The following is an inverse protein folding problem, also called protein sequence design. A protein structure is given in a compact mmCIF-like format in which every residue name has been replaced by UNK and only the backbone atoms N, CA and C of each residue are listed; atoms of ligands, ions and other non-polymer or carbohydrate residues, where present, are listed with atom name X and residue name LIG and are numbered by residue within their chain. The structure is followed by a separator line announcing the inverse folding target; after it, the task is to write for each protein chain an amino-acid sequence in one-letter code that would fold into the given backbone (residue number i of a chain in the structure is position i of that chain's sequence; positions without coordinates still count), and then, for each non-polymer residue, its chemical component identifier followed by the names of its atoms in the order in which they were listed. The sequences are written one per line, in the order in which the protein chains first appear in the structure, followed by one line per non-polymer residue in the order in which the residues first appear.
data_IF_715377127276
#
_entry.id   IF_715377127276
#
_cell.length_a   1.000
_cell.length_b   1.000
_cell.length_c   1.000
_cell.angle_alpha   90.00
_cell.angle_beta   90.00
_cell.angle_gamma   90.00
#
_symmetry.space_group_name_H-M   'P 1'
#
loop_
_entity.id
_entity.type
_entity.pdbx_description
1 polymer ?
#
# COMPACT_ATOMS: atom_id res chain seq x y z
N UNK A 1 7.19 15.32 19.43
CA UNK A 1 6.39 15.72 18.66
C UNK A 1 5.40 14.69 17.42
N UNK A 2 4.11 14.25 17.96
CA UNK A 2 3.63 13.33 16.80
C UNK A 2 3.50 14.82 15.55
N UNK A 3 4.02 14.03 14.39
CA UNK A 3 3.44 14.83 13.49
C UNK A 3 1.60 15.20 12.83
N UNK A 4 0.97 16.15 13.28
CA UNK A 4 -0.52 16.08 13.05
C UNK A 4 -1.01 16.18 11.86
N UNK A 5 -0.15 15.85 10.59
CA UNK A 5 -0.67 15.49 9.29
C UNK A 5 0.82 15.14 8.49
N UNK A 6 0.55 13.29 8.93
CA UNK A 6 1.96 12.69 8.06
C UNK A 6 1.14 12.43 6.65
N UNK A 7 2.46 12.31 5.96
CA UNK A 7 2.09 11.87 4.76
C UNK A 7 2.05 10.18 4.90
N UNK A 8 0.58 10.04 4.54
CA UNK A 8 -0.23 8.89 4.52
C UNK A 8 0.06 8.39 3.22
N UNK A 9 0.19 6.84 2.80
CA UNK A 9 0.35 6.02 1.67
C UNK A 9 -0.49 5.05 2.04
N UNK A 10 -1.60 5.10 1.39
CA UNK A 10 -2.66 3.84 1.36
C UNK A 10 -2.56 3.11 -0.05
N UNK A 11 -1.94 2.18 -0.47
CA UNK A 11 -1.95 1.27 -1.08
C UNK A 11 -3.15 0.41 -1.58
N UNK A 12 -4.21 0.14 -2.32
CA UNK A 12 -6.04 -0.59 -2.34
C UNK A 12 -6.49 0.99 -2.03
N UNK A 13 -6.24 2.27 -1.45
CA UNK A 13 -7.19 3.16 -1.06
C UNK A 13 -8.64 2.70 -1.77
N UNK A 14 -8.54 2.26 -3.04
CA UNK A 14 -9.73 2.30 -3.59
C UNK A 14 -11.06 1.13 -3.34
N UNK A 15 -10.32 -0.12 -2.76
CA UNK A 15 -11.37 -1.46 -2.87
C UNK A 15 -12.24 -1.47 -0.89
N UNK A 16 -12.14 -2.51 -0.85
CA UNK A 16 -12.74 -2.62 0.51
C UNK A 16 -12.68 -2.40 1.77
N UNK A 17 -11.02 -2.83 1.60
CA UNK A 17 -10.40 -1.79 3.11
C UNK A 17 -9.91 -0.99 3.02
N UNK A 18 -9.26 -0.39 1.60
CA UNK A 18 -8.50 0.86 1.88
C UNK A 18 -9.74 2.23 1.82
N UNK A 19 -10.92 2.05 1.26
CA UNK A 19 -11.46 3.07 1.04
C UNK A 19 -12.32 3.83 2.25
N UNK A 20 -12.66 2.62 2.90
CA UNK A 20 -13.30 3.40 4.30
C UNK A 20 -11.97 4.06 5.39
N UNK A 21 -10.70 3.51 5.04
CA UNK A 21 -10.22 4.16 5.94
C UNK A 21 -9.29 5.25 5.34
N UNK A 22 -9.63 5.60 4.17
CA UNK A 22 -8.81 6.74 3.54
C UNK A 22 -10.53 7.93 3.52
N UNK A 23 -11.29 7.77 3.75
CA UNK A 23 -12.65 8.36 3.93
C UNK A 23 -11.98 8.75 5.54
N UNK A 24 -12.45 8.39 6.17
CA UNK A 24 -11.85 7.92 8.09
C UNK A 24 -11.00 9.03 8.23
N UNK A 25 -9.86 8.78 7.10
CA UNK A 25 -8.38 9.78 7.12
C UNK A 25 -8.80 11.25 6.79
N UNK A 26 -9.37 11.36 6.00
CA UNK A 26 -9.90 12.73 5.19
C UNK A 26 -10.87 13.19 6.05
N UNK A 27 -12.09 12.51 6.46
CA UNK A 27 -12.79 12.91 7.12
C UNK A 27 -11.90 13.32 9.30
N UNK A 28 -11.09 13.27 9.48
CA UNK A 28 -10.20 13.76 10.48
C UNK A 28 -9.16 14.75 10.17
N UNK A 29 -9.55 15.24 8.65
CA UNK A 29 -8.41 16.57 8.57
C UNK A 29 -7.06 16.05 7.87
N UNK A 30 -7.04 15.11 7.40
CA UNK A 30 -5.72 14.15 7.06
C UNK A 30 -5.70 14.71 5.05
N UNK A 31 -4.86 15.82 4.98
CA UNK A 31 -5.33 16.35 3.75
C UNK A 31 -3.94 15.72 2.54
N UNK A 32 -2.96 14.56 3.51
CA UNK A 32 -1.64 14.57 2.75
C UNK A 32 -1.82 12.77 2.05
N UNK A 33 -2.93 12.57 2.01
CA UNK A 33 -3.13 11.05 1.80
C UNK A 33 -2.35 10.63 0.17
N UNK A 34 -1.51 9.79 0.11
CA UNK A 34 -1.43 9.32 -1.23
C UNK A 34 -2.11 7.79 -1.68
N UNK A 35 -2.63 7.87 -2.84
CA UNK A 35 -3.20 6.73 -3.60
C UNK A 35 -2.69 7.10 -4.74
N UNK A 36 -2.30 5.10 -5.46
CA UNK A 36 -1.74 5.02 -6.63
C UNK A 36 -2.71 3.78 -7.22
N UNK A 37 -3.07 4.05 -8.50
CA UNK A 37 -3.96 2.73 -8.78
C UNK A 37 -3.13 1.55 -9.27
N UNK A 38 -3.29 0.50 -9.60
CA UNK A 38 -2.93 -0.80 -10.02
C UNK A 38 -2.24 -0.35 -11.23
N UNK A 39 -2.52 0.93 -12.31
CA UNK A 39 -1.70 1.06 -13.49
C UNK A 39 -0.76 2.20 -13.68
N UNK A 40 -0.53 3.14 -11.85
CA UNK A 40 0.05 3.85 -12.27
C UNK A 40 1.68 3.27 -11.14
N UNK A 41 1.20 2.37 -9.94
CA UNK A 41 2.36 1.93 -9.10
C UNK A 41 1.85 0.59 -9.32
N UNK A 42 2.91 -0.39 -10.08
CA UNK A 42 2.55 -2.09 -9.77
C UNK A 42 3.21 -2.44 -8.50
N UNK A 43 2.80 -2.34 -7.72
CA UNK A 43 3.46 -2.62 -5.97
C UNK A 43 4.33 -4.20 -6.48
N UNK A 44 4.40 -5.38 -7.66
CA UNK A 44 4.98 -6.65 -7.87
C UNK A 44 6.13 -6.29 -8.62
N UNK A 45 6.78 -4.49 -8.59
CA UNK A 45 7.71 -4.68 -9.43
C UNK A 45 8.41 -3.77 -8.50
N UNK A 46 9.75 -4.25 -7.62
CA UNK A 46 10.56 -3.59 -6.43
C UNK A 46 11.07 -2.18 -7.19
N UNK A 47 11.99 -2.23 -8.35
CA UNK A 47 12.11 -0.81 -8.66
C UNK A 47 11.01 0.23 -8.74
N UNK A 48 9.97 -0.54 -9.31
CA UNK A 48 8.90 0.66 -9.40
C UNK A 48 8.71 1.14 -8.15
N UNK A 49 7.85 0.33 -7.05
CA UNK A 49 7.98 0.76 -5.58
C UNK A 49 8.68 1.75 -4.75
N UNK A 50 10.68 1.56 -5.11
CA UNK A 50 11.46 2.09 -4.96
C UNK A 50 11.82 3.32 -5.24
N UNK A 51 11.30 3.33 -6.58
CA UNK A 51 11.26 4.87 -6.98
C UNK A 51 10.00 5.62 -6.65
N UNK A 52 9.08 5.45 -6.19
CA UNK A 52 7.38 5.80 -5.72
C UNK A 52 8.24 6.10 -4.25
N UNK A 53 8.67 5.41 -3.79
CA UNK A 53 9.12 5.49 -2.14
C UNK A 53 10.60 6.68 -2.11
N UNK A 54 11.14 6.81 -2.95
CA UNK A 54 12.26 8.03 -3.07
C UNK A 54 11.60 9.27 -3.56
N UNK A 55 10.71 9.37 -4.71
CA UNK A 55 9.55 10.78 -4.77
C UNK A 55 9.07 11.43 -3.88
N UNK A 56 8.21 9.90 -3.25
CA UNK A 56 6.90 10.28 -2.40
C UNK A 56 7.19 10.81 -1.04
N UNK A 57 8.27 10.12 -0.52
CA UNK A 57 8.76 9.68 0.49
C UNK A 57 7.45 9.57 2.02
N UNK A 58 6.49 8.75 1.95
CA UNK A 58 5.88 8.51 2.86
C UNK A 58 6.52 8.20 4.03
N UNK A 59 5.65 8.68 5.34
CA UNK A 59 5.90 8.86 6.74
C UNK A 59 5.12 7.43 7.56
N UNK A 60 4.06 7.24 7.02
CA UNK A 60 2.80 6.16 7.16
C UNK A 60 2.70 5.64 5.93
N UNK A 61 2.94 4.17 6.01
CA UNK A 61 1.82 3.20 5.22
C UNK A 61 1.23 2.52 5.66
N UNK A 62 -0.44 2.43 5.31
CA UNK A 62 -1.34 1.34 5.71
C UNK A 62 -1.58 0.40 4.23
N UNK A 63 -1.25 -1.08 4.24
CA UNK A 63 -1.21 -1.76 3.03
C UNK A 63 -2.59 -2.37 3.51
N UNK A 64 -3.17 -1.92 2.18
CA UNK A 64 -4.58 -1.91 2.35
C UNK A 64 -4.41 -2.86 0.92
N UNK A 65 -3.39 -3.46 0.05
CA UNK A 65 -3.15 -3.85 -1.00
C UNK A 65 -3.01 -5.27 -0.95
N UNK A 66 -4.44 -6.28 -1.95
CA UNK A 66 -3.97 -7.38 -2.10
C UNK A 66 -4.84 -8.26 -3.22
N UNK A 67 -4.01 -8.94 -3.82
CA UNK A 67 -4.48 -9.50 -5.21
C UNK A 67 -5.42 -10.50 -4.66
N UNK A 68 -7.05 -10.84 -4.42
CA UNK A 68 -8.13 -11.34 -4.08
C UNK A 68 -9.00 -12.00 -5.03
N UNK A 69 -9.14 -13.11 -4.81
CA UNK A 69 -10.18 -13.75 -6.08
C UNK A 69 -11.21 -14.73 -5.28
N UNK A 70 -12.03 -14.62 -6.47
CA UNK A 70 -13.25 -15.47 -5.67
C UNK A 70 -13.00 -16.99 -5.47
N UNK A 71 -13.88 -17.89 -4.26
CA UNK A 71 -13.05 -19.42 -4.00
C UNK A 71 -12.82 -19.95 -4.98
N UNK A 72 -13.26 -19.74 -6.49
CA UNK A 72 -12.56 -20.74 -7.63
C UNK A 72 -11.24 -19.89 -8.00
N UNK A 73 -11.16 -18.74 -8.19
CA UNK A 73 -9.59 -18.88 -8.60
C UNK A 73 -8.42 -19.08 -7.25
N UNK A 74 -9.00 -18.84 -6.40
CA UNK A 74 -7.97 -19.29 -4.99
C UNK A 74 -7.44 -20.63 -5.22
N UNK A 75 -8.64 -21.67 -6.13
CA UNK A 75 -8.23 -22.83 -6.37
C UNK A 75 -7.25 -23.18 -7.48
N UNK A 76 -7.72 -22.36 -8.29
CA UNK A 76 -7.12 -22.52 -9.77
C UNK A 76 -5.53 -22.31 -9.61
N UNK A 77 -5.36 -20.79 -9.19
CA UNK A 77 -4.18 -20.15 -8.85
C UNK A 77 -3.59 -19.80 -8.17
N UNK A 78 -3.65 -20.88 -6.71
CA UNK A 78 -2.64 -20.76 -5.38
C UNK A 78 -1.38 -20.06 -5.45
N UNK A 79 -1.09 -20.50 -6.33
CA UNK A 79 0.61 -20.15 -6.07
C UNK A 79 0.76 -18.99 -6.96
N UNK A 80 0.25 -18.36 -8.09
CA UNK A 80 0.41 -16.74 -8.31
C UNK A 80 -0.23 -15.87 -7.63
N UNK A 81 -1.27 -16.17 -6.42
CA UNK A 81 -2.11 -15.48 -6.37
C UNK A 81 -1.03 -15.20 -4.42
N UNK A 82 -0.89 -16.44 -4.22
CA UNK A 82 0.53 -16.27 -3.03
C UNK A 82 1.55 -15.41 -3.31
N UNK A 83 2.71 -15.99 -4.58
CA UNK A 83 3.56 -15.25 -4.97
C UNK A 83 3.46 -13.63 -4.86
N UNK A 84 1.91 -13.38 -5.68
CA UNK A 84 2.21 -12.07 -5.79
C UNK A 84 1.41 -11.26 -4.85
N UNK A 85 0.75 -11.95 -3.88
CA UNK A 85 0.91 -10.95 -2.47
C UNK A 85 1.90 -11.01 -1.60
N UNK A 86 2.69 -12.12 -1.60
CA UNK A 86 4.12 -11.72 -1.11
C UNK A 86 5.37 -10.82 -1.72
N UNK A 87 5.38 -10.51 -3.15
CA UNK A 87 5.89 -9.89 -3.76
C UNK A 87 5.44 -8.22 -3.43
N UNK A 88 3.88 -7.90 -2.84
CA UNK A 88 3.31 -6.90 -2.86
C UNK A 88 4.08 -6.75 -1.58
N UNK A 89 3.76 -7.21 -0.37
CA UNK A 89 4.10 -7.04 1.30
C UNK A 89 5.86 -6.92 0.87
N UNK A 90 6.71 -7.91 0.53
CA UNK A 90 8.08 -7.65 0.85
C UNK A 90 8.54 -6.61 -0.30
N UNK A 91 8.03 -5.97 -1.22
CA UNK A 91 8.00 -4.56 -1.83
C UNK A 91 8.30 -3.10 -0.55
N UNK A 92 6.86 -3.77 -0.06
CA UNK A 92 6.29 -2.49 0.78
C UNK A 92 7.24 -2.21 2.42
N UNK A 93 7.34 -3.41 2.66
CA UNK A 93 8.19 -3.96 3.95
C UNK A 93 9.35 -3.18 3.72
N UNK A 94 10.24 -3.86 2.58
CA UNK A 94 11.75 -3.43 2.20
C UNK A 94 11.38 -1.36 1.93
N UNK A 95 10.96 -1.38 0.94
CA UNK A 95 10.82 0.33 1.08
C UNK A 95 10.47 1.03 2.06
N UNK A 96 9.86 0.39 3.06
CA UNK A 96 9.17 1.51 4.34
C UNK A 96 10.82 1.25 5.24
N UNK A 97 11.23 0.18 5.40
CA UNK A 97 12.29 0.45 6.47
C UNK A 97 13.39 1.43 5.56
N UNK A 98 13.62 0.97 4.07
CA UNK A 98 14.42 1.71 3.20
C UNK A 98 14.91 3.37 3.32
N UNK A 99 13.36 3.38 3.77
CA UNK A 99 13.26 5.02 2.99
C UNK A 99 12.76 5.68 4.63
N UNK A 100 12.86 4.50 5.78
CA UNK A 100 12.60 5.37 7.05
C UNK A 100 11.26 6.16 7.35
N UNK A 101 9.99 5.07 6.73
CA UNK A 101 8.61 5.08 7.75
C UNK A 101 9.02 4.92 9.04
N UNK A 102 7.88 6.18 9.37
CA UNK A 102 7.64 5.99 10.28
C UNK A 102 6.70 4.39 11.45
N UNK A 103 5.98 3.85 10.67
CA UNK A 103 5.23 3.05 11.00
C UNK A 103 4.56 2.44 9.35
N UNK A 104 4.25 1.11 9.44
CA UNK A 104 3.54 -0.02 8.78
C UNK A 104 2.52 -0.45 8.89
N UNK A 105 1.52 -0.55 8.41
CA UNK A 105 0.60 -1.62 9.09
C UNK A 105 0.25 -2.34 7.69
N UNK A 106 0.37 -3.99 7.98
CA UNK A 106 -0.03 -4.88 6.72
C UNK A 106 -1.32 -5.85 7.78
#
# INVERSE_FOLDING_TARGET
MENQNPKIFIPGHKRMVGLPIWRLLEEKGNSKLIGRSSRELDLRKQCAVTRFFEQEKPEIVIDSAAKVGAIWANQEYPYTLLMENLQIQNNLIEASHHFGCENLYF
#
